data_IF_945724524153
#
_entry.id   IF_945724524153
#
_cell.length_a   1.000
_cell.length_b   1.000
_cell.length_c   1.000
_cell.angle_alpha   90.00
_cell.angle_beta   90.00
_cell.angle_gamma   90.00
#
_symmetry.space_group_name_H-M   'P 1'
#
loop_
_entity.id
_entity.type
_entity.pdbx_description
1 polymer ?
#
# COMPACT_ATOMS: atom_id res chain seq x y z
N UNK A 1 34.85 2.33 13.63
CA UNK A 1 34.17 2.58 12.02
C UNK A 1 33.29 1.38 12.20
N UNK A 2 31.97 1.48 12.27
CA UNK A 2 30.85 0.74 12.11
C UNK A 2 30.10 1.36 11.09
N UNK A 3 30.29 0.57 9.93
CA UNK A 3 29.82 0.50 9.10
C UNK A 3 28.76 0.08 8.36
N UNK A 4 27.56 1.09 8.87
CA UNK A 4 26.07 1.06 8.34
C UNK A 4 25.73 0.27 7.52
N UNK A 5 25.94 -1.36 7.06
CA UNK A 5 25.12 -2.16 6.05
C UNK A 5 23.97 -1.36 5.61
N UNK A 6 23.96 -0.25 4.41
CA UNK A 6 23.12 0.47 3.97
C UNK A 6 23.04 -0.76 2.57
N UNK A 7 22.02 -1.63 2.57
CA UNK A 7 21.73 -2.57 1.75
C UNK A 7 20.77 -2.05 0.59
N UNK A 8 20.87 -2.27 -1.00
CA UNK A 8 20.34 -1.28 -1.55
C UNK A 8 19.56 -2.10 -2.97
N UNK A 9 18.10 -3.05 -2.19
CA UNK A 9 17.39 -4.06 -2.87
C UNK A 9 16.40 -3.88 -2.20
N UNK A 10 15.18 -3.07 -2.50
CA UNK A 10 14.04 -3.25 -2.12
C UNK A 10 13.05 -3.98 -3.21
N UNK A 11 12.13 -5.13 -3.31
CA UNK A 11 11.19 -4.94 -4.47
C UNK A 11 9.84 -4.54 -3.71
N UNK A 12 9.67 -3.62 -4.58
CA UNK A 12 7.70 -3.11 -4.41
C UNK A 12 7.02 -4.07 -5.47
N UNK A 13 5.74 -3.59 -5.26
CA UNK A 13 4.84 -4.43 -6.25
C UNK A 13 5.25 -3.96 -7.69
N UNK A 14 5.08 -5.12 -8.26
CA UNK A 14 5.21 -5.17 -10.02
C UNK A 14 6.62 -5.62 -10.47
N UNK A 15 7.24 -5.90 -9.78
CA UNK A 15 8.62 -6.65 -10.06
C UNK A 15 9.71 -5.40 -10.23
N UNK A 16 9.48 -4.09 -10.02
CA UNK A 16 10.81 -3.11 -9.84
C UNK A 16 11.62 -3.11 -8.64
N UNK A 17 12.88 -3.45 -9.11
CA UNK A 17 13.81 -3.50 -7.77
C UNK A 17 14.52 -1.63 -7.86
N UNK A 18 13.93 -0.99 -6.54
CA UNK A 18 14.39 0.09 -5.78
C UNK A 18 15.62 0.09 -4.66
N UNK A 19 16.22 0.44 -5.25
CA UNK A 19 17.30 1.18 -4.27
C UNK A 19 16.95 2.14 -2.82
N UNK A 20 16.23 1.32 -1.83
CA UNK A 20 16.46 2.44 -0.69
C UNK A 20 17.43 2.31 0.28
N UNK A 21 17.65 3.53 1.09
CA UNK A 21 18.47 3.46 1.73
C UNK A 21 18.30 3.42 3.16
N UNK A 22 17.59 2.60 3.90
CA UNK A 22 16.69 2.34 5.21
C UNK A 22 17.64 1.34 6.14
N UNK A 23 17.33 1.97 7.75
CA UNK A 23 17.93 0.99 8.43
C UNK A 23 17.38 -0.32 8.53
N UNK A 24 18.55 -1.52 8.81
CA UNK A 24 18.12 -2.51 8.27
C UNK A 24 17.49 -2.92 9.69
N UNK A 25 16.15 -3.79 9.74
CA UNK A 25 14.98 -4.12 10.36
C UNK A 25 14.15 -2.83 10.91
N UNK A 26 13.90 -2.00 10.17
CA UNK A 26 13.04 -1.02 10.19
C UNK A 26 12.07 -1.01 8.49
N UNK A 27 10.67 -0.90 8.95
CA UNK A 27 10.41 -0.19 7.61
C UNK A 27 10.68 0.73 7.34
N UNK A 28 10.58 0.60 5.49
CA UNK A 28 10.69 1.82 4.53
C UNK A 28 9.54 2.40 4.99
N UNK A 29 9.35 3.82 4.09
CA UNK A 29 8.33 4.70 3.83
C UNK A 29 7.65 4.14 3.26
N UNK A 30 6.24 4.17 3.28
CA UNK A 30 5.35 4.09 2.20
C UNK A 30 5.20 4.46 1.49
N UNK A 31 4.78 3.40 0.30
CA UNK A 31 4.60 4.02 -0.83
C UNK A 31 3.32 5.02 -1.24
N UNK A 32 3.26 5.40 -2.69
CA UNK A 32 2.29 6.69 -2.99
C UNK A 32 1.36 5.56 -2.95
N UNK A 33 -0.38 6.06 -2.31
CA UNK A 33 -1.36 5.47 -2.69
C UNK A 33 -1.62 5.35 -3.96
N UNK A 34 -2.14 3.73 -4.27
CA UNK A 34 -3.06 3.33 -5.69
C UNK A 34 -3.76 3.86 -5.92
N UNK A 35 -3.79 3.64 -7.34
CA UNK A 35 -5.37 4.26 -7.77
C UNK A 35 -6.32 3.77 -7.19
N UNK A 36 -7.39 4.21 -6.97
CA UNK A 36 -8.65 3.88 -6.19
C UNK A 36 -9.23 3.12 -7.31
N UNK A 37 -10.16 2.07 -6.39
CA UNK A 37 -10.67 0.73 -6.79
C UNK A 37 -11.85 1.21 -8.10
N UNK A 38 -12.27 2.46 -7.58
CA UNK A 38 -13.65 3.03 -8.69
C UNK A 38 -13.77 4.51 -9.05
N UNK A 39 -14.11 5.05 -9.82
CA UNK A 39 -13.82 6.44 -9.88
C UNK A 39 -15.12 6.94 -9.04
N UNK A 40 -16.05 6.82 -9.03
CA UNK A 40 -17.25 7.22 -8.18
C UNK A 40 -17.87 6.35 -7.29
N UNK A 41 -18.36 6.50 -6.74
CA UNK A 41 -19.80 5.60 -5.48
C UNK A 41 -19.23 4.85 -4.56
N UNK A 42 -17.58 5.41 -4.05
CA UNK A 42 -17.08 4.83 -2.92
C UNK A 42 -16.18 3.74 -3.51
N UNK A 43 -14.46 3.69 -3.46
CA UNK A 43 -13.76 2.59 -3.54
C UNK A 43 -12.50 2.11 -2.41
N UNK A 44 -11.41 1.62 -2.44
CA UNK A 44 -10.70 1.79 -1.55
C UNK A 44 -9.51 1.91 -2.49
N UNK A 45 -8.24 2.88 -1.79
CA UNK A 45 -7.28 2.78 -2.44
C UNK A 45 -5.92 2.06 -1.11
N UNK A 46 -4.94 1.44 -1.78
CA UNK A 46 -4.34 0.59 -1.13
C UNK A 46 -2.46 1.50 -1.15
N UNK A 47 -1.86 1.24 0.00
CA UNK A 47 -0.57 1.40 0.01
C UNK A 47 -0.02 0.35 0.72
N UNK A 48 1.65 0.19 0.51
CA UNK A 48 2.03 -0.65 1.37
C UNK A 48 3.93 -0.18 1.67
N UNK A 49 4.36 -0.78 2.80
CA UNK A 49 5.81 -0.92 2.93
C UNK A 49 6.33 -1.80 3.30
N UNK A 50 7.34 -1.90 2.81
CA UNK A 50 8.63 -3.39 2.53
C UNK A 50 9.36 -3.46 3.85
N UNK A 51 9.50 -4.02 4.61
CA UNK A 51 10.27 -4.36 5.37
C UNK A 51 11.97 -4.49 5.12
N UNK A 52 13.16 -3.40 5.23
CA UNK A 52 14.54 -3.46 5.37
C UNK A 52 15.33 -4.49 5.63
N UNK A 53 15.23 -5.35 4.64
CA UNK A 53 16.24 -6.39 4.74
C UNK A 53 16.83 -7.26 3.76
N UNK A 54 18.37 -6.93 3.23
CA UNK A 54 18.54 -7.47 2.66
C UNK A 54 18.63 -9.02 2.44
N UNK A 55 18.38 -9.78 1.05
CA UNK A 55 18.49 -11.00 0.90
C UNK A 55 20.05 -11.05 1.56
N UNK A 56 19.74 -12.47 1.47
CA UNK A 56 21.09 -13.34 1.81
C UNK A 56 21.77 -13.84 0.43
N UNK A 57 22.87 -14.67 0.51
CA UNK A 57 23.49 -15.61 -1.09
C UNK A 57 22.40 -16.47 -1.58
N UNK A 58 21.36 -16.52 -1.23
CA UNK A 58 20.53 -17.62 -1.64
C UNK A 58 19.10 -16.48 -2.19
N UNK A 59 18.92 -15.51 -1.38
CA UNK A 59 17.80 -15.11 -1.82
C UNK A 59 16.79 -14.99 -0.67
N UNK A 60 16.99 -15.41 0.45
CA UNK A 60 16.61 -15.63 1.83
C UNK A 60 16.34 -14.61 2.70
N UNK A 61 15.15 -14.53 3.35
CA UNK A 61 15.27 -13.12 4.74
C UNK A 61 15.01 -13.57 5.80
N UNK A 62 15.52 -15.00 6.17
CA UNK A 62 15.18 -15.25 7.53
C UNK A 62 16.32 -15.14 8.64
N UNK A 63 17.10 -14.75 8.33
CA UNK A 63 18.40 -13.80 9.14
C UNK A 63 17.78 -12.81 9.07
N UNK A 64 17.55 -11.71 8.69
CA UNK A 64 17.06 -11.01 9.04
C UNK A 64 15.80 -10.42 9.81
N UNK A 65 14.65 -11.87 9.89
CA UNK A 65 13.69 -11.76 10.30
C UNK A 65 13.83 -12.29 12.38
N UNK A 66 14.86 -13.69 11.72
CA UNK A 66 15.59 -13.65 13.46
C UNK A 66 16.18 -13.10 13.87
N UNK A 67 17.54 -12.55 13.64
CA UNK A 67 17.92 -10.83 14.24
C UNK A 67 17.03 -9.82 14.68
N UNK A 68 15.80 -9.44 14.11
CA UNK A 68 15.11 -8.51 14.43
C UNK A 68 13.58 -9.12 14.93
N UNK A 69 13.25 -10.25 15.44
CA UNK A 69 11.97 -10.63 15.54
C UNK A 69 10.88 -10.26 14.69
N UNK A 70 10.94 -10.12 13.60
CA UNK A 70 10.02 -9.63 12.55
C UNK A 70 9.11 -10.37 11.99
N UNK A 71 7.77 -10.22 11.99
CA UNK A 71 6.97 -11.33 11.44
C UNK A 71 6.68 -11.24 10.06
N UNK A 72 6.22 -10.05 9.75
CA UNK A 72 5.80 -9.42 8.47
C UNK A 72 7.43 -8.88 7.33
N UNK A 73 7.20 -9.30 6.08
CA UNK A 73 7.93 -8.32 5.46
C UNK A 73 7.29 -7.18 4.62
N UNK A 74 6.15 -7.33 4.54
CA UNK A 74 5.12 -6.05 3.75
C UNK A 74 4.29 -5.72 5.02
N UNK A 75 4.16 -4.46 5.22
CA UNK A 75 2.56 -3.35 6.00
C UNK A 75 1.96 -3.55 4.41
N UNK A 76 0.91 -3.38 4.81
CA UNK A 76 -0.37 -3.11 3.82
C UNK A 76 -1.30 -2.21 4.60
N UNK A 77 -1.56 -0.66 4.17
CA UNK A 77 -2.91 -0.33 4.66
C UNK A 77 -4.00 0.21 3.57
N UNK A 78 -4.68 0.51 4.05
CA UNK A 78 -5.98 0.84 3.27
C UNK A 78 -7.02 1.74 3.67
N UNK A 79 -7.36 3.10 2.85
CA UNK A 79 -9.06 3.75 2.87
C UNK A 79 -9.58 3.53 2.08
N UNK A 80 -10.95 4.58 2.56
CA UNK A 80 -11.66 4.78 1.37
C UNK A 80 -11.24 5.92 0.11
N UNK A 81 -11.80 5.96 -0.45
CA UNK A 81 -11.39 6.68 -1.49
C UNK A 81 -12.56 6.92 -2.73
N UNK A 82 -12.89 8.13 -3.62
CA UNK A 82 -13.59 8.44 -4.60
C UNK A 82 -15.49 8.14 -3.50
N UNK A 83 -15.46 8.65 -3.08
CA UNK A 83 -16.49 8.85 -2.73
C UNK A 83 -17.60 9.86 -2.83
N UNK A 84 -17.35 9.70 -4.12
CA UNK A 84 -18.20 10.95 -5.04
C UNK A 84 -19.36 10.23 -5.93
N UNK A 85 -20.56 11.11 -5.63
CA UNK A 85 -21.91 10.57 -6.20
C UNK A 85 -22.07 11.94 -6.92
N UNK A 86 -22.41 11.52 -8.03
CA UNK A 86 -22.92 13.06 -8.70
C UNK A 86 -24.48 14.06 -8.63
N UNK A 87 -25.39 13.01 -8.21
CA UNK A 87 -26.62 13.09 -7.73
C UNK A 87 -27.10 12.62 -6.45
N UNK A 88 -26.18 12.49 -5.44
CA UNK A 88 -26.90 12.08 -4.35
C UNK A 88 -25.99 12.03 -3.35
N UNK A 89 -26.16 11.44 -2.11
CA UNK A 89 -25.57 11.61 -0.87
C UNK A 89 -24.51 9.99 -0.67
N UNK A 90 -23.38 9.94 0.25
CA UNK A 90 -22.28 9.62 0.17
C UNK A 90 -22.76 8.84 1.37
N UNK A 91 -23.13 7.44 1.72
CA UNK A 91 -23.34 6.54 2.70
C UNK A 91 -22.62 5.74 3.26
N UNK A 92 -22.57 4.98 4.21
CA UNK A 92 -22.11 3.60 4.50
C UNK A 92 -22.28 2.45 3.65
N UNK A 93 -21.63 2.09 2.52
CA UNK A 93 -21.79 1.26 1.43
C UNK A 93 -22.28 1.56 -0.10
N UNK A 94 -21.97 2.96 -0.27
CA UNK A 94 -22.21 3.74 -1.68
C UNK A 94 -22.98 4.58 -1.44
N UNK A 95 -23.24 4.92 -2.74
CA UNK A 95 -23.88 6.59 -3.13
C UNK A 95 -25.83 5.82 -2.83
N UNK A 96 -26.19 7.05 -2.17
CA UNK A 96 -28.19 7.35 -1.82
C UNK A 96 -28.22 8.26 -3.04
N UNK A 97 -28.83 7.68 -4.05
CA UNK A 97 -28.88 8.44 -5.57
C UNK A 97 -30.40 9.48 -5.06
N UNK A 98 -31.03 11.03 -5.41
CA UNK A 98 -31.87 11.38 -5.58
C UNK A 98 -32.77 10.79 -6.69
N UNK A 99 -34.03 10.89 -6.85
CA UNK A 99 -35.03 10.51 -7.46
C UNK A 99 -34.90 10.73 -8.71
N UNK A 100 -34.77 9.81 -9.47
CA UNK A 100 -34.49 9.94 -11.12
C UNK A 100 -33.22 10.02 -11.35
N UNK A 101 -32.42 9.73 -10.74
CA UNK A 101 -30.93 8.51 -11.42
C UNK A 101 -30.75 7.76 -10.15
N UNK A 102 -30.30 6.65 -10.97
CA UNK A 102 -29.69 4.90 -10.79
C UNK A 102 -28.39 5.30 -10.99
N UNK A 103 -27.45 3.95 -10.73
CA UNK A 103 -26.08 3.31 -10.47
C UNK A 103 -25.35 3.80 -9.53
N UNK A 104 -24.01 3.38 -9.21
CA UNK A 104 -23.16 3.88 -7.89
C UNK A 104 -22.88 5.03 -7.93
N UNK A 105 -22.61 5.38 -9.23
CA UNK A 105 -22.27 6.37 -9.37
C UNK A 105 -23.91 7.81 -9.40
N UNK A 106 -24.39 7.58 -9.36
CA UNK A 106 -26.09 8.18 -9.26
C UNK A 106 -25.97 9.50 -11.05
N UNK A 107 -25.77 8.89 -12.06
CA UNK A 107 -25.64 9.50 -13.26
C UNK A 107 -26.69 10.02 -13.99
N UNK A 108 -27.51 8.49 -14.11
CA UNK A 108 -28.76 8.64 -15.28
C UNK A 108 -30.22 7.82 -14.55
#
# INVERSE_FOLDING_TARGET
MHLLHITSCVVLFGGTLVTSNCPVGTFDTWSAWDRCSASCGGGITKRQQSLCCPPDAHGQWSDCRAAYNITEKFKFDQKPCNQICAHGTFVAGGCRCDPGYNDICCIT
#
